data_IF_577054456382
#
_entry.id   IF_577054456382
#
_cell.length_a   1.000
_cell.length_b   1.000
_cell.length_c   1.000
_cell.angle_alpha   90.00
_cell.angle_beta   90.00
_cell.angle_gamma   90.00
#
_symmetry.space_group_name_H-M   'P 1'
#
loop_
_entity.id
_entity.type
_entity.pdbx_description
1 polymer ?
#
# COMPACT_ATOMS: atom_id res chain seq x y z
N UNK A 1 5.26 -3.87 -8.42
CA UNK A 1 6.79 -3.41 -7.63
C UNK A 1 6.10 -2.49 -6.54
N UNK A 2 6.12 -1.23 -6.54
CA UNK A 2 5.87 -0.52 -5.54
C UNK A 2 4.95 -0.33 -4.54
N UNK A 3 3.85 -0.84 -5.56
CA UNK A 3 2.74 -0.89 -4.17
C UNK A 3 2.34 -2.67 -3.17
N UNK A 4 2.80 -3.22 -3.78
CA UNK A 4 3.67 -4.54 -2.77
C UNK A 4 4.63 -4.09 -1.65
N UNK A 5 5.36 -2.75 -1.85
CA UNK A 5 6.39 -2.57 -0.98
C UNK A 5 5.41 -1.86 0.03
N UNK A 6 4.50 -1.03 -0.30
CA UNK A 6 3.67 -0.41 0.28
C UNK A 6 2.80 -1.08 1.60
N UNK A 7 2.17 -2.15 0.93
CA UNK A 7 1.50 -3.12 1.66
C UNK A 7 2.24 -3.70 2.79
N UNK A 8 3.42 -4.35 2.03
CA UNK A 8 4.47 -4.68 3.30
C UNK A 8 5.19 -3.89 4.16
N UNK A 9 5.55 -2.87 3.85
CA UNK A 9 5.44 -1.75 5.12
C UNK A 9 4.56 -1.40 5.69
N UNK A 10 3.42 -1.31 5.30
CA UNK A 10 2.12 -1.13 6.27
C UNK A 10 2.10 -2.28 7.51
N UNK A 11 2.01 -3.36 7.10
CA UNK A 11 2.31 -4.58 8.35
C UNK A 11 3.44 -4.40 9.28
N UNK A 12 4.49 -4.24 8.21
CA UNK A 12 5.68 -3.49 9.43
C UNK A 12 5.48 -2.69 10.46
N UNK A 13 5.06 -1.45 9.90
CA UNK A 13 4.65 -0.28 10.52
C UNK A 13 3.31 -0.80 11.76
N UNK A 14 2.56 -1.30 11.34
CA UNK A 14 1.43 -2.23 12.35
C UNK A 14 1.82 -2.59 13.10
N UNK A 15 2.53 -3.97 13.01
CA UNK A 15 3.11 -4.65 13.65
C UNK A 15 4.20 -3.90 14.82
N UNK A 16 5.28 -3.04 14.55
CA UNK A 16 6.17 -2.47 15.00
C UNK A 16 5.24 -1.39 16.30
N UNK A 17 4.40 -0.67 15.55
CA UNK A 17 3.32 0.34 16.48
C UNK A 17 2.55 -0.88 17.71
N UNK A 18 2.19 -1.97 17.55
CA UNK A 18 1.08 -2.84 18.38
C UNK A 18 2.41 -2.79 19.16
N UNK A 19 3.28 -3.72 19.27
CA UNK A 19 4.51 -4.07 20.09
C UNK A 19 5.26 -3.33 20.84
N UNK A 20 5.02 -2.03 20.37
CA UNK A 20 6.29 -1.24 21.25
C UNK A 20 5.13 0.01 22.20
N UNK A 21 4.09 0.09 21.58
CA UNK A 21 3.06 1.15 21.91
C UNK A 21 1.66 0.66 22.36
N UNK A 22 1.63 -0.70 22.03
CA UNK A 22 0.21 -1.48 22.00
C UNK A 22 -1.13 -0.39 21.22
N UNK A 23 -0.85 0.68 20.43
CA UNK A 23 -1.90 1.26 19.59
C UNK A 23 -1.65 0.60 17.75
N UNK A 24 -2.41 0.74 16.87
CA UNK A 24 -2.57 0.27 15.95
C UNK A 24 -2.54 2.00 15.34
N UNK A 25 -1.91 1.75 14.03
CA UNK A 25 -1.77 3.23 12.92
C UNK A 25 -2.39 2.67 12.21
N UNK A 26 -2.79 1.69 11.54
CA UNK A 26 -3.98 1.67 11.32
C UNK A 26 -5.42 1.08 11.50
N UNK A 27 -6.65 1.04 10.89
CA UNK A 27 -7.53 0.13 11.18
C UNK A 27 -7.61 -1.18 11.29
N UNK A 28 -7.04 -1.59 10.13
CA UNK A 28 -6.31 -2.88 9.72
C UNK A 28 -5.03 -2.68 8.87
N UNK A 29 -4.23 -3.54 8.36
CA UNK A 29 -2.77 -4.04 8.06
C UNK A 29 -2.96 -5.17 7.42
N UNK A 30 -3.05 -5.81 5.90
CA UNK A 30 -2.35 -4.71 5.40
C UNK A 30 -3.32 -3.32 4.28
N UNK A 31 -2.62 -2.32 4.00
CA UNK A 31 -3.02 -0.77 3.87
C UNK A 31 -4.45 -0.98 3.17
N UNK A 32 -4.49 -2.25 2.28
CA UNK A 32 -5.95 -2.22 1.38
C UNK A 32 -7.06 -2.22 2.26
N UNK A 33 -7.51 -3.10 3.47
CA UNK A 33 -8.29 -3.40 4.61
C UNK A 33 -8.20 -2.34 5.49
N UNK A 34 -7.46 -1.63 5.27
CA UNK A 34 -7.58 -0.16 6.04
C UNK A 34 -8.60 0.78 5.25
N UNK A 35 -8.95 1.09 4.06
CA UNK A 35 -9.38 2.09 3.12
C UNK A 35 -10.61 0.67 3.19
N UNK A 36 -10.74 -0.50 2.93
CA UNK A 36 -11.97 -1.35 2.83
C UNK A 36 -13.02 -0.51 4.45
N UNK A 37 -12.34 -0.83 5.60
CA UNK A 37 -13.18 -0.43 6.61
C UNK A 37 -13.40 1.33 6.88
N UNK A 38 -12.47 1.69 5.75
CA UNK A 38 -13.22 3.20 5.63
C UNK A 38 -14.19 3.51 4.73
N UNK A 39 -14.96 2.21 4.21
CA UNK A 39 -15.92 2.18 3.67
C UNK A 39 -16.32 2.19 2.04
N UNK A 40 -14.77 2.16 1.48
CA UNK A 40 -14.43 1.88 0.59
C UNK A 40 -14.52 0.65 -0.41
N UNK A 41 -15.42 0.41 -1.27
CA UNK A 41 -15.83 -0.92 -1.97
C UNK A 41 -14.40 -1.31 -2.51
N UNK A 42 -14.64 -2.91 -2.31
CA UNK A 42 -13.23 -3.65 -2.61
C UNK A 42 -12.37 -3.33 -4.47
N UNK A 43 -13.67 -3.52 -5.50
CA UNK A 43 -12.96 -2.68 -6.66
C UNK A 43 -13.13 -1.44 -6.57
N UNK A 44 -12.99 -0.85 -6.23
CA UNK A 44 -12.78 0.58 -6.42
C UNK A 44 -11.41 0.51 -5.48
N UNK A 45 -11.05 0.13 -4.64
CA UNK A 45 -9.81 0.25 -3.98
C UNK A 45 -8.77 -0.65 -5.27
N UNK A 46 -8.86 -1.62 -5.69
CA UNK A 46 -8.30 -2.19 -6.39
C UNK A 46 -7.61 -1.95 -7.76
N UNK A 47 -8.83 -0.92 -8.75
CA UNK A 47 -8.67 -0.18 -9.08
C UNK A 47 -8.09 0.93 -9.24
N UNK A 48 -8.06 1.82 -8.45
CA UNK A 48 -7.14 2.53 -7.88
C UNK A 48 -5.26 2.28 -7.66
N UNK A 49 -5.69 1.05 -7.00
CA UNK A 49 -4.07 0.37 -6.92
C UNK A 49 -3.26 0.34 -7.88
N UNK A 50 -4.07 -0.11 -9.10
CA UNK A 50 -4.00 -0.42 -10.39
C UNK A 50 -3.09 0.35 -11.27
N UNK A 51 -4.10 1.72 -11.10
CA UNK A 51 -3.72 2.72 -11.42
C UNK A 51 -1.98 3.40 -10.69
N UNK A 52 -2.06 3.28 -9.55
CA UNK A 52 -0.80 3.58 -9.06
C UNK A 52 0.35 2.72 -9.64
N UNK A 53 -0.02 1.65 -9.24
CA UNK A 53 1.13 0.26 -10.03
C UNK A 53 1.46 0.86 -11.33
N UNK A 54 0.82 0.68 -12.30
CA UNK A 54 0.69 1.02 -14.04
C UNK A 54 1.58 2.82 -13.52
N UNK A 55 1.09 4.25 -12.89
CA UNK A 55 2.16 5.32 -12.71
C UNK A 55 4.02 4.94 -12.11
N UNK A 56 3.63 3.70 -11.18
CA UNK A 56 5.02 3.40 -11.11
C UNK A 56 5.91 3.21 -11.61
N UNK A 57 5.10 1.69 -12.68
CA UNK A 57 5.35 1.25 -13.75
C UNK A 57 6.35 1.86 -14.57
N UNK A 58 5.65 2.91 -15.41
CA UNK A 58 5.66 4.28 -16.04
C UNK A 58 7.53 5.15 -15.47
N UNK A 59 7.46 5.25 -14.17
CA UNK A 59 8.39 5.90 -13.34
C UNK A 59 9.19 4.87 -13.55
N UNK A 60 9.20 3.61 -12.89
CA UNK A 60 10.48 2.61 -13.12
C UNK A 60 10.55 2.57 -14.85
N UNK A 61 10.13 2.51 -15.64
CA UNK A 61 10.89 2.54 -17.18
C UNK A 61 11.57 3.73 -17.50
N UNK A 62 10.98 5.29 -16.87
CA UNK A 62 11.65 6.12 -17.13
C UNK A 62 13.22 6.36 -16.82
N UNK A 63 12.94 5.90 -15.70
CA UNK A 63 14.52 5.87 -14.51
C UNK A 63 15.96 4.95 -15.21
N UNK A 64 14.84 3.94 -15.91
CA UNK A 64 15.77 3.05 -17.23
C UNK A 64 16.80 3.60 -17.89
N UNK A 65 17.94 4.23 -18.14
CA UNK A 65 18.71 4.46 -18.80
C UNK A 65 18.64 3.59 -19.87
N UNK A 66 18.01 3.70 -21.03
CA UNK A 66 18.86 2.83 -22.11
C UNK A 66 19.64 3.40 -22.94
N UNK A 67 20.81 3.94 -22.42
CA UNK A 67 21.92 4.39 -23.66
C UNK A 67 22.88 3.36 -23.26
#
# INVERSE_FOLDING_TARGET
GGIFVVEALSVITQVLSFKLTGKRVFRMAPIHHHFELKGMDETKIIVRFWIISILLAVLSLSTLKLR
#
